data_IF_071193995274
#
_entry.id   IF_071193995274
#
_cell.length_a   1.000
_cell.length_b   1.000
_cell.length_c   1.000
_cell.angle_alpha   90.00
_cell.angle_beta   90.00
_cell.angle_gamma   90.00
#
_symmetry.space_group_name_H-M   'P 1'
#
loop_
_entity.id
_entity.type
_entity.pdbx_description
1 polymer ?
#
# COMPACT_ATOMS: atom_id res chain seq x y z
N UNK A 1 -6.71 -13.13 -31.83
CA UNK A 1 -7.06 -12.56 -30.27
C UNK A 1 -6.26 -11.54 -29.93
N UNK A 2 -7.84 -10.20 -30.03
CA UNK A 2 -8.10 -9.27 -29.35
C UNK A 2 -7.15 -8.57 -28.15
N UNK A 3 -5.67 -8.96 -28.08
CA UNK A 3 -4.96 -9.01 -26.74
C UNK A 3 -4.88 -7.32 -26.24
N UNK A 4 -6.00 -6.60 -27.25
CA UNK A 4 -5.60 -4.73 -27.37
C UNK A 4 -6.26 -3.95 -27.06
N UNK A 5 -7.38 -4.56 -26.29
CA UNK A 5 -8.93 -3.41 -26.05
C UNK A 5 -8.83 -3.40 -24.77
N UNK A 6 -7.91 -2.69 -23.91
CA UNK A 6 -8.13 -2.19 -22.30
C UNK A 6 -8.56 -0.70 -22.63
N UNK A 7 -10.42 -0.92 -22.42
CA UNK A 7 -10.65 0.79 -21.85
C UNK A 7 -10.40 0.83 -20.96
N UNK A 8 -10.04 2.54 -21.73
CA UNK A 8 -9.06 2.92 -20.20
C UNK A 8 -10.49 2.83 -19.25
N UNK A 9 -8.87 3.05 -17.80
CA UNK A 9 -9.74 2.89 -16.39
C UNK A 9 -10.83 4.14 -16.32
N UNK A 10 -10.57 5.63 -17.12
CA UNK A 10 -11.62 6.23 -16.93
C UNK A 10 -12.94 6.16 -17.50
N UNK A 11 -12.85 5.44 -18.83
CA UNK A 11 -13.82 5.13 -19.44
C UNK A 11 -15.03 4.04 -18.55
N UNK A 12 -14.30 3.20 -17.87
CA UNK A 12 -14.99 2.12 -16.67
C UNK A 12 -15.49 2.78 -15.95
N UNK A 13 -14.77 4.00 -15.01
CA UNK A 13 -15.19 4.32 -13.96
C UNK A 13 -16.50 5.33 -13.96
N UNK A 14 -16.45 5.67 -15.34
CA UNK A 14 -17.78 6.72 -16.13
C UNK A 14 -18.89 5.99 -16.33
N UNK A 15 -18.85 4.48 -16.85
CA UNK A 15 -19.80 3.50 -16.65
C UNK A 15 -20.54 3.21 -15.51
N UNK A 16 -19.48 2.64 -14.48
CA UNK A 16 -19.82 2.10 -13.21
C UNK A 16 -20.29 2.94 -12.11
N UNK A 17 -21.35 4.09 -12.87
CA UNK A 17 -21.51 5.35 -11.70
C UNK A 17 -22.97 4.59 -11.12
N UNK A 18 -22.80 3.61 -10.35
CA UNK A 18 -24.46 3.99 -9.50
C UNK A 18 -23.86 4.56 -8.06
N UNK A 19 -25.43 5.18 -7.98
CA UNK A 19 -25.83 6.17 -7.07
C UNK A 19 -24.83 5.48 -5.08
N UNK A 20 -23.74 6.38 -5.35
CA UNK A 20 -23.36 5.91 -3.78
C UNK A 20 -24.03 6.07 -2.76
N UNK A 21 -24.17 5.29 -1.55
CA UNK A 21 -25.26 5.46 -0.53
C UNK A 21 -24.02 6.86 0.51
N UNK A 22 -23.84 7.63 0.47
CA UNK A 22 -22.60 8.64 0.79
C UNK A 22 -23.73 9.06 2.03
N UNK A 23 -24.93 9.18 2.02
CA UNK A 23 -26.37 9.71 2.95
C UNK A 23 -25.78 9.59 4.25
N UNK A 24 -25.45 8.41 4.57
CA UNK A 24 -24.62 8.31 6.17
C UNK A 24 -23.74 9.48 6.66
N UNK A 25 -23.25 10.34 5.59
CA UNK A 25 -21.96 11.01 5.67
C UNK A 25 -22.29 12.33 6.33
N UNK A 26 -21.81 13.16 7.35
CA UNK A 26 -22.22 14.81 7.39
C UNK A 26 -21.07 15.35 8.56
N UNK A 27 -21.10 16.41 8.37
CA UNK A 27 -19.91 17.20 9.15
C UNK A 27 -20.55 16.92 10.53
N UNK A 28 -19.64 16.75 11.45
CA UNK A 28 -19.92 16.59 13.04
C UNK A 28 -19.24 15.27 13.49
N UNK A 29 -20.29 14.80 14.39
CA UNK A 29 -19.76 13.56 15.03
C UNK A 29 -20.61 12.72 14.29
N UNK A 30 -19.24 11.38 14.19
CA UNK A 30 -19.93 10.47 13.07
C UNK A 30 -19.04 9.01 13.98
N UNK A 31 -19.79 7.67 13.51
CA UNK A 31 -19.32 6.62 13.72
C UNK A 31 -19.11 5.76 12.64
N UNK A 32 -17.99 5.05 12.29
CA UNK A 32 -17.80 4.22 11.84
C UNK A 32 -16.64 3.05 11.57
N UNK A 33 -16.39 2.32 11.11
CA UNK A 33 -15.13 1.20 10.84
C UNK A 33 -14.42 1.21 9.67
N UNK A 34 -12.85 1.46 10.30
CA UNK A 34 -11.87 1.12 9.59
C UNK A 34 -11.63 -0.06 9.55
N UNK A 35 -10.99 -0.51 7.86
CA UNK A 35 -10.09 -2.00 7.60
C UNK A 35 -8.64 -1.41 8.08
N UNK A 36 -8.36 -0.85 9.39
CA UNK A 36 -7.25 -0.74 9.28
C UNK A 36 -6.04 -0.09 8.43
N UNK A 37 -6.90 0.72 7.61
CA UNK A 37 -6.29 1.44 6.37
C UNK A 37 -6.16 2.90 6.10
N UNK A 38 -4.45 2.90 6.25
CA UNK A 38 -4.00 4.65 6.23
C UNK A 38 -3.52 5.18 5.43
N UNK A 39 -3.09 6.26 5.02
CA UNK A 39 -2.53 7.35 4.24
C UNK A 39 -2.36 7.89 4.48
N UNK A 40 -0.92 8.50 3.89
CA UNK A 40 -0.28 9.46 4.09
C UNK A 40 0.26 9.99 3.18
N UNK A 41 -0.33 11.57 3.02
CA UNK A 41 -0.17 12.41 1.37
C UNK A 41 1.29 13.04 1.52
N UNK A 42 1.97 13.17 0.41
CA UNK A 42 3.23 13.68 -0.01
C UNK A 42 3.48 15.45 0.40
N UNK A 43 2.09 15.77 -0.51
CA UNK A 43 1.75 17.08 -0.64
C UNK A 43 1.97 17.73 0.85
N UNK A 44 2.47 19.42 0.20
CA UNK A 44 3.19 20.13 1.35
C UNK A 44 3.86 19.76 2.80
N UNK A 45 4.63 18.50 2.13
CA UNK A 45 6.18 18.04 3.06
C UNK A 45 6.61 19.24 3.40
N UNK A 46 7.24 19.59 4.81
CA UNK A 46 7.49 18.34 6.01
C UNK A 46 5.64 18.26 7.07
N UNK A 47 4.89 18.97 6.70
CA UNK A 47 3.11 19.38 6.92
C UNK A 47 2.35 18.12 6.27
N UNK A 48 2.20 17.08 6.18
CA UNK A 48 1.60 15.84 5.32
C UNK A 48 0.09 15.91 5.92
N UNK A 49 -0.65 15.49 5.45
CA UNK A 49 -1.95 14.34 5.29
C UNK A 49 -1.57 13.51 5.99
N UNK A 50 -2.38 12.88 7.08
CA UNK A 50 -2.47 11.72 7.43
C UNK A 50 -3.98 11.38 7.58
N UNK A 51 -4.57 10.17 6.81
CA UNK A 51 -5.98 9.79 6.57
C UNK A 51 -5.99 8.86 7.01
N UNK A 52 -7.12 8.45 7.92
CA UNK A 52 -8.20 7.20 8.02
C UNK A 52 -8.90 6.92 7.09
N UNK A 53 -9.00 5.73 6.59
CA UNK A 53 -10.01 5.16 5.54
C UNK A 53 -11.07 3.99 6.47
N UNK A 54 -12.44 4.65 6.60
CA UNK A 54 -13.39 4.31 7.32
C UNK A 54 -14.90 4.12 6.33
N UNK A 55 -15.65 3.28 7.04
CA UNK A 55 -17.25 3.11 6.20
C UNK A 55 -17.96 3.42 7.26
N UNK A 56 -19.24 4.07 6.87
CA UNK A 56 -20.13 4.12 7.67
C UNK A 56 -20.80 2.59 8.39
N UNK A 57 -19.86 1.45 7.39
CA UNK A 57 -20.95 0.61 7.95
C UNK A 57 -19.90 -0.56 8.23
N UNK A 58 -20.23 -1.77 8.87
CA UNK A 58 -19.29 -2.78 9.35
C UNK A 58 -18.99 -3.94 8.15
N UNK A 59 -18.04 -5.23 8.43
CA UNK A 59 -17.69 -5.71 7.34
C UNK A 59 -16.51 -4.72 6.34
N UNK A 60 -16.08 -3.87 7.12
CA UNK A 60 -15.15 -3.02 6.26
C UNK A 60 -13.85 -3.23 5.78
N UNK A 61 -13.44 -4.90 5.90
CA UNK A 61 -12.02 -5.62 5.76
C UNK A 61 -11.97 -5.44 4.54
N UNK A 62 -12.98 -6.32 3.71
CA UNK A 62 -12.96 -6.36 2.62
C UNK A 62 -12.77 -5.42 1.33
N UNK A 63 -13.01 -3.98 2.10
CA UNK A 63 -12.78 -2.89 1.13
C UNK A 63 -10.90 -2.46 1.18
N UNK A 64 -10.78 -3.18 2.04
CA UNK A 64 -9.15 -3.47 1.85
C UNK A 64 -8.46 -4.28 2.23
N UNK A 65 -8.51 -5.42 1.34
CA UNK A 65 -7.91 -6.51 1.09
C UNK A 65 -7.45 -7.48 -0.26
N UNK A 66 -6.40 -6.70 -0.34
CA UNK A 66 -5.53 -7.30 -2.33
C UNK A 66 -6.13 -8.17 -2.46
N UNK A 67 -5.59 -9.60 -1.22
CA UNK A 67 -5.33 -11.25 -1.47
C UNK A 67 -6.45 -11.50 -1.39
N UNK A 68 -7.65 -10.92 -0.50
CA UNK A 68 -9.16 -11.41 -0.82
C UNK A 68 -9.50 -10.86 -2.29
N UNK A 69 -9.29 -9.75 -2.83
CA UNK A 69 -9.92 -10.01 -4.13
C UNK A 69 -9.39 -10.79 -5.34
N UNK A 70 -8.09 -10.84 -5.04
CA UNK A 70 -7.10 -11.24 -5.94
C UNK A 70 -7.78 -13.25 -5.67
N UNK A 71 -7.70 -14.19 -4.72
CA UNK A 71 -7.98 -14.72 -4.57
C UNK A 71 -9.81 -15.12 -5.15
N UNK A 72 -10.25 -14.04 -4.54
CA UNK A 72 -12.16 -14.25 -5.56
C UNK A 72 -12.39 -14.33 -6.75
N UNK A 73 -11.06 -13.79 -7.41
CA UNK A 73 -11.12 -13.04 -9.01
C UNK A 73 -12.03 -11.86 -9.29
N UNK A 74 -11.81 -10.91 -7.98
CA UNK A 74 -12.87 -9.61 -8.67
C UNK A 74 -12.59 -8.90 -9.58
N UNK A 75 -13.45 -8.12 -10.45
CA UNK A 75 -13.36 -7.44 -11.51
C UNK A 75 -12.90 -6.25 -11.17
N UNK A 76 -11.71 -5.55 -11.47
CA UNK A 76 -11.92 -3.99 -11.50
C UNK A 76 -12.83 -3.62 -10.74
N UNK A 77 -14.18 -3.58 -11.95
CA UNK A 77 -15.34 -2.58 -11.02
C UNK A 77 -15.70 -2.99 -9.71
N UNK A 78 -15.55 -3.90 -8.91
CA UNK A 78 -15.99 -4.67 -8.03
C UNK A 78 -15.38 -4.11 -7.07
N UNK A 79 -13.74 -4.26 -7.54
CA UNK A 79 -12.54 -3.46 -6.48
C UNK A 79 -12.75 -2.02 -6.45
N UNK A 80 -13.37 -1.43 -7.59
CA UNK A 80 -13.63 -0.14 -7.41
C UNK A 80 -15.05 0.71 -6.57
N UNK A 81 -15.93 -0.33 -6.54
CA UNK A 81 -16.83 -0.13 -6.12
C UNK A 81 -17.07 -0.56 -4.42
N UNK A 82 -16.05 -1.14 -4.60
CA UNK A 82 -15.71 -1.73 -2.56
C UNK A 82 -15.03 -0.56 -2.28
N UNK A 83 -13.75 0.20 -2.66
CA UNK A 83 -13.54 1.24 -2.44
C UNK A 83 -13.92 2.26 -2.10
N UNK A 84 -14.86 2.66 -2.95
CA UNK A 84 -15.86 4.12 -2.72
C UNK A 84 -16.86 4.08 -1.88
N UNK A 85 -16.72 2.82 -1.40
CA UNK A 85 -17.90 2.88 0.39
C UNK A 85 -16.69 3.14 1.16
N UNK A 86 -14.98 3.31 1.22
CA UNK A 86 -14.41 4.50 2.11
C UNK A 86 -14.25 5.59 1.89
N UNK A 87 -14.57 6.48 2.96
CA UNK A 87 -13.73 7.65 2.60
C UNK A 87 -13.00 7.78 3.55
N UNK A 88 -12.09 8.60 3.17
CA UNK A 88 -10.72 9.45 3.53
C UNK A 88 -10.98 10.46 4.94
N UNK A 89 -10.96 10.18 5.72
CA UNK A 89 -10.94 11.30 7.04
C UNK A 89 -9.40 11.68 7.75
N UNK A 90 -9.10 12.71 7.28
CA UNK A 90 -8.15 13.40 7.43
C UNK A 90 -7.44 14.60 8.11
N UNK A 91 -6.26 14.36 9.26
CA UNK A 91 -6.04 15.58 9.74
C UNK A 91 -4.27 15.90 9.18
N UNK A 92 -3.85 17.10 9.32
CA UNK A 92 -2.48 17.47 8.77
C UNK A 92 -1.22 17.32 10.16
N UNK A 93 -0.42 16.80 9.88
CA UNK A 93 0.89 16.55 11.01
C UNK A 93 1.81 16.99 10.30
N UNK A 94 3.07 17.52 11.10
CA UNK A 94 4.27 17.72 11.18
C UNK A 94 5.02 16.32 10.97
N UNK A 95 5.73 15.51 9.99
CA UNK A 95 6.71 14.52 10.26
C UNK A 95 7.48 13.97 11.13
N UNK A 96 7.57 15.47 11.87
CA UNK A 96 8.69 15.74 13.05
C UNK A 96 8.09 14.81 14.45
N UNK A 97 6.69 15.31 14.61
CA UNK A 97 5.83 15.23 15.22
C UNK A 97 4.99 13.89 15.58
N UNK A 98 5.48 12.73 15.45
CA UNK A 98 4.69 11.04 15.72
C UNK A 98 4.55 10.62 16.38
N UNK A 99 4.36 11.85 17.75
CA UNK A 99 3.97 11.15 18.85
C UNK A 99 2.92 11.88 19.69
N UNK A 100 1.79 12.69 18.86
CA UNK A 100 0.84 13.40 19.39
C UNK A 100 -0.35 12.22 19.71
N UNK A 101 -1.12 12.62 20.97
CA UNK A 101 -2.08 11.99 21.20
C UNK A 101 -2.67 11.78 19.91
N UNK A 102 -3.48 12.27 18.90
CA UNK A 102 -4.02 11.92 18.11
C UNK A 102 -3.61 11.20 16.82
N UNK A 103 -2.70 11.29 16.59
CA UNK A 103 -1.31 10.39 15.93
C UNK A 103 -1.20 8.94 16.34
N UNK A 104 -0.68 8.94 17.87
CA UNK A 104 -0.98 7.53 18.44
C UNK A 104 -1.82 6.90 18.48
N UNK A 105 -3.12 7.71 18.57
CA UNK A 105 -4.30 6.93 18.49
C UNK A 105 -4.41 6.05 17.07
N UNK A 106 -4.14 6.83 15.60
CA UNK A 106 -4.62 6.53 14.96
C UNK A 106 -3.65 4.89 14.18
N UNK A 107 -2.28 5.20 15.08
CA UNK A 107 -1.08 4.56 15.08
C UNK A 107 -1.65 3.05 15.44
N UNK A 108 -2.18 2.96 16.61
CA UNK A 108 -2.54 1.77 17.44
C UNK A 108 -3.44 1.30 16.58
N UNK A 109 -4.87 2.00 16.17
CA UNK A 109 -6.02 1.56 15.30
C UNK A 109 -5.63 0.30 13.87
N UNK A 110 -4.38 1.33 12.97
CA UNK A 110 -3.63 0.94 11.85
C UNK A 110 -2.65 -0.69 12.19
N UNK A 111 -2.39 -0.62 13.29
CA UNK A 111 -2.21 -1.91 13.90
C UNK A 111 -2.62 -2.95 14.05
N UNK A 112 -4.23 -2.74 13.96
CA UNK A 112 -4.91 -3.59 14.65
C UNK A 112 -4.70 -4.82 13.25
N UNK A 113 -5.22 -5.86 13.61
CA UNK A 113 -5.32 -7.13 12.69
C UNK A 113 -7.01 -7.49 12.75
N UNK A 114 -7.98 -6.31 12.68
CA UNK A 114 -9.17 -6.84 12.67
C UNK A 114 -10.27 -5.51 12.46
N UNK A 115 -11.19 -5.10 11.91
CA UNK A 115 -11.83 -4.09 11.47
C UNK A 115 -11.84 -3.40 13.27
N UNK A 116 -11.92 -1.72 13.28
CA UNK A 116 -11.86 -0.69 13.69
C UNK A 116 -13.07 -0.09 14.47
N UNK A 117 -13.77 0.24 15.12
CA UNK A 117 -14.93 0.71 15.36
C UNK A 117 -14.04 2.00 15.65
N UNK A 118 -14.33 3.25 15.51
CA UNK A 118 -13.58 4.63 15.46
C UNK A 118 -14.90 5.52 14.93
N UNK A 119 -14.70 6.74 16.35
CA UNK A 119 -15.27 7.90 16.42
C UNK A 119 -14.69 9.30 15.86
N UNK A 120 -15.06 9.80 15.09
CA UNK A 120 -14.53 11.17 14.69
C UNK A 120 -15.59 12.64 14.49
N UNK A 121 -15.00 13.53 14.97
CA UNK A 121 -15.43 14.63 14.22
C UNK A 121 -14.79 15.49 12.82
N UNK A 122 -15.85 15.47 12.17
CA UNK A 122 -15.73 15.57 10.76
C UNK A 122 -16.13 17.02 10.38
N UNK A 123 -14.97 17.80 10.42
CA UNK A 123 -15.26 19.70 10.14
C UNK A 123 -15.64 19.56 8.62
N UNK A 124 -15.35 19.37 7.35
CA UNK A 124 -15.81 19.55 5.90
C UNK A 124 -15.78 18.59 5.54
N UNK A 125 -16.64 18.11 4.42
CA UNK A 125 -16.34 16.81 3.26
C UNK A 125 -16.50 17.41 1.92
N UNK A 126 -15.37 16.84 1.18
CA UNK A 126 -15.06 17.01 -0.53
C UNK A 126 -16.02 15.77 -1.07
N UNK A 127 -16.72 16.11 -1.58
CA UNK A 127 -17.05 15.26 -2.34
C UNK A 127 -15.57 14.61 -3.40
N UNK A 128 -15.87 13.33 -3.62
CA UNK A 128 -14.25 13.18 -4.50
C UNK A 128 -14.50 13.42 -6.34
N UNK A 129 -13.79 14.00 -6.84
CA UNK A 129 -13.71 14.35 -8.00
C UNK A 129 -12.66 13.90 -8.75
N UNK A 130 -12.72 12.42 -9.48
CA UNK A 130 -11.75 11.79 -9.71
C UNK A 130 -11.07 12.68 -10.59
N UNK A 131 -9.66 12.88 -10.06
CA UNK A 131 -8.27 13.43 -11.24
C UNK A 131 -7.82 12.25 -11.32
N UNK A 132 -7.06 11.88 -12.59
CA UNK A 132 -6.48 11.01 -13.18
C UNK A 132 -5.10 10.79 -12.52
N UNK A 133 -4.69 11.42 -11.71
CA UNK A 133 -3.15 11.39 -10.72
C UNK A 133 -3.56 11.09 -9.21
N UNK A 134 -4.52 11.08 -8.89
CA UNK A 134 -4.53 10.35 -7.14
C UNK A 134 -4.48 9.51 -6.79
N UNK A 135 -4.33 9.30 -5.86
CA UNK A 135 -3.48 8.13 -4.91
C UNK A 135 -4.41 7.95 -4.24
N UNK A 136 -4.84 6.45 -4.26
CA UNK A 136 -6.20 5.94 -3.66
C UNK A 136 -6.95 6.42 -4.65
N UNK A 137 -7.86 5.06 -4.54
CA UNK A 137 -9.09 4.55 -4.91
C UNK A 137 -10.36 4.95 -3.81
N UNK A 138 -11.04 5.95 -3.42
CA UNK A 138 -11.70 5.74 -2.25
C UNK A 138 -12.74 6.76 -2.78
N UNK A 139 -14.31 7.03 -1.94
CA UNK A 139 -15.56 7.64 -2.67
C UNK A 139 -15.33 8.97 -1.71
N UNK A 140 -15.06 9.75 -0.79
CA UNK A 140 -15.04 11.01 0.20
C UNK A 140 -14.43 11.27 0.44
N UNK A 141 -13.78 12.10 0.59
CA UNK A 141 -12.80 13.00 1.45
C UNK A 141 -13.01 13.50 2.72
N UNK A 142 -12.96 14.11 4.05
CA UNK A 142 -12.90 15.00 4.76
C UNK A 142 -12.32 15.07 5.56
N UNK A 143 -12.20 16.74 5.93
CA UNK A 143 -11.22 16.74 7.52
C UNK A 143 -11.62 16.37 8.62
N UNK A 144 -10.81 15.90 9.40
CA UNK A 144 -10.98 15.54 11.17
C UNK A 144 -10.43 15.94 11.71
N UNK A 145 -11.10 16.74 12.84
CA UNK A 145 -10.85 17.38 13.93
C UNK A 145 -10.04 16.38 15.13
N UNK A 146 -10.92 15.25 15.53
CA UNK A 146 -10.69 14.17 16.75
C UNK A 146 -11.01 13.11 16.26
N UNK A 147 -10.43 12.29 16.57
CA UNK A 147 -10.19 10.81 15.90
C UNK A 147 -10.30 9.79 18.17
N UNK A 148 -11.09 9.19 17.30
CA UNK A 148 -11.16 8.21 18.50
C UNK A 148 -11.62 6.16 18.40
N UNK A 149 -11.20 5.77 19.56
CA UNK A 149 -11.69 3.78 18.85
C UNK A 149 -11.69 3.78 20.26
N UNK A 150 -12.68 2.41 20.42
CA UNK A 150 -12.76 1.62 21.44
C UNK A 150 -11.26 1.01 21.82
N UNK A 151 -10.78 1.51 23.20
CA UNK A 151 -9.31 0.38 23.26
C UNK A 151 -9.26 -0.92 22.93
N UNK A 152 -10.32 -1.87 22.70
CA UNK A 152 -9.94 -3.41 22.90
C UNK A 152 -9.68 -3.34 21.22
N UNK A 153 -8.68 -3.18 20.82
CA UNK A 153 -7.72 -3.22 19.46
C UNK A 153 -6.85 -4.15 19.27
N UNK A 154 -7.02 -5.54 18.88
CA UNK A 154 -6.24 -6.50 18.50
C UNK A 154 -4.93 -6.34 17.73
N UNK A 155 -4.27 -6.19 18.55
CA UNK A 155 -2.87 -6.04 17.69
C UNK A 155 -1.70 -7.39 17.97
N UNK A 156 -1.14 -7.70 16.75
CA UNK A 156 -0.30 -8.71 16.72
C UNK A 156 1.19 -8.69 18.07
N UNK A 157 1.35 -9.60 18.12
CA UNK A 157 2.63 -9.69 19.63
C UNK A 157 3.69 -9.24 18.52
N UNK A 158 3.81 -9.46 17.48
CA UNK A 158 5.25 -8.95 16.81
C UNK A 158 5.53 -7.50 16.65
N UNK A 159 3.49 -7.30 16.16
CA UNK A 159 3.94 -5.58 15.99
C UNK A 159 3.83 -4.88 17.45
N UNK A 160 2.97 -5.10 18.52
CA UNK A 160 3.67 -4.26 19.49
C UNK A 160 4.78 -4.45 20.56
N UNK A 161 5.44 -5.46 19.62
CA UNK A 161 7.31 -5.67 20.41
C UNK A 161 7.84 -4.70 19.60
N UNK A 162 7.50 -4.31 18.04
CA UNK A 162 8.43 -3.39 17.35
C UNK A 162 7.54 -1.97 17.46
N UNK A 163 6.71 -1.94 17.76
CA UNK A 163 5.28 -0.08 18.56
C UNK A 163 6.40 0.03 19.89
N UNK A 164 6.20 -0.58 20.55
CA UNK A 164 7.25 -0.15 22.04
C UNK A 164 8.80 -0.25 22.15
N UNK A 165 9.59 -1.05 21.10
CA UNK A 165 11.30 -0.71 21.56
C UNK A 165 11.13 0.72 20.81
N UNK A 166 11.71 1.51 20.97
CA UNK A 166 11.85 2.87 20.81
C UNK A 166 13.57 2.97 20.95
N UNK A 167 13.97 1.74 20.81
CA UNK A 167 15.84 1.66 20.47
C UNK A 167 15.83 0.71 18.75
N UNK A 168 15.01 -0.17 18.71
CA UNK A 168 15.37 -0.66 17.52
C UNK A 168 15.10 -0.03 16.15
N UNK A 169 16.08 -0.03 15.20
CA UNK A 169 15.94 0.75 13.85
C UNK A 169 15.00 0.28 12.92
N UNK A 170 14.33 1.07 12.19
CA UNK A 170 13.18 0.78 11.50
C UNK A 170 13.24 -0.08 10.09
N UNK A 171 14.85 -0.40 9.97
CA UNK A 171 14.84 -1.06 8.83
C UNK A 171 14.95 -2.92 9.49
N UNK A 172 15.38 -2.77 10.65
CA UNK A 172 15.78 -3.99 11.95
C UNK A 172 14.42 -4.36 11.94
N UNK A 173 13.00 -3.61 12.22
CA UNK A 173 11.78 -3.57 12.86
C UNK A 173 10.71 -4.36 11.50
N UNK A 174 11.48 -4.02 10.46
CA UNK A 174 11.10 -4.39 9.15
C UNK A 174 11.13 -5.80 8.76
N UNK A 175 12.43 -6.40 8.71
CA UNK A 175 13.10 -7.63 8.81
C UNK A 175 12.13 -8.34 9.51
N UNK A 176 11.93 -7.95 11.22
CA UNK A 176 11.43 -8.63 12.31
C UNK A 176 9.94 -8.90 12.11
N UNK A 177 9.42 -8.00 11.64
CA UNK A 177 7.89 -8.02 11.02
C UNK A 177 7.48 -9.09 10.34
N UNK A 178 8.53 -9.04 9.12
CA UNK A 178 8.21 -9.68 7.65
C UNK A 178 8.61 -11.46 8.22
N UNK A 179 9.29 -11.30 9.09
CA UNK A 179 10.14 -12.56 9.18
C UNK A 179 9.31 -13.47 10.39
N UNK A 180 8.19 -12.41 11.13
CA UNK A 180 7.28 -12.98 11.74
C UNK A 180 5.98 -13.25 10.85
N UNK A 181 5.71 -13.13 9.86
CA UNK A 181 4.79 -13.21 8.94
C UNK A 181 3.62 -11.95 8.33
N UNK A 182 3.95 -10.82 9.33
CA UNK A 182 3.30 -9.78 8.79
C UNK A 182 3.57 -9.45 7.26
N UNK A 183 2.87 -8.68 6.51
CA UNK A 183 2.26 -8.58 5.33
C UNK A 183 3.36 -7.32 5.03
N UNK A 184 3.51 -7.11 4.06
CA UNK A 184 4.32 -6.10 3.49
C UNK A 184 3.63 -4.85 3.70
N UNK A 185 2.49 -4.76 2.86
CA UNK A 185 1.26 -3.53 3.16
C UNK A 185 1.37 -2.94 4.36
N UNK A 186 1.23 -4.10 5.54
CA UNK A 186 0.59 -3.43 7.10
C UNK A 186 1.74 -2.99 7.52
N UNK A 187 3.27 -3.67 6.90
CA UNK A 187 4.29 -3.14 7.75
C UNK A 187 4.78 -1.49 7.32
N UNK A 188 4.46 -1.42 5.83
CA UNK A 188 4.35 -0.04 5.42
C UNK A 188 3.30 0.82 5.95
N UNK A 189 2.15 0.68 6.21
CA UNK A 189 1.32 1.47 7.33
C UNK A 189 2.35 1.86 8.65
N UNK A 190 2.59 1.06 9.19
CA UNK A 190 3.06 1.04 10.37
C UNK A 190 4.28 1.86 10.15
N UNK A 191 5.00 1.90 9.31
CA UNK A 191 6.01 2.90 9.18
C UNK A 191 5.80 3.99 8.73
N UNK A 192 4.24 4.23 7.43
CA UNK A 192 3.61 5.55 7.23
C UNK A 192 3.65 6.62 8.05
N UNK A 193 2.59 5.73 9.62
CA UNK A 193 2.37 6.41 10.33
C UNK A 193 3.17 6.74 11.10
N UNK A 194 4.95 6.30 11.13
CA UNK A 194 5.88 6.89 12.18
C UNK A 194 5.46 5.84 13.48
N UNK A 195 5.50 4.54 13.20
CA UNK A 195 4.98 3.71 14.13
C UNK A 195 5.75 2.56 15.05
N UNK A 196 7.31 3.02 14.14
CA UNK A 196 8.19 1.84 14.43
C UNK A 196 9.32 2.80 14.05
N UNK A 197 10.67 2.25 14.56
CA UNK A 197 11.87 3.18 14.41
C UNK A 197 12.43 3.51 15.21
N UNK A 198 13.88 4.05 16.16
CA UNK A 198 14.49 4.69 17.10
C UNK A 198 13.90 6.21 16.44
N UNK A 199 14.19 6.17 15.42
CA UNK A 199 13.66 7.72 14.97
C UNK A 199 12.49 8.48 14.07
N UNK A 200 11.82 8.13 14.53
CA UNK A 200 10.50 8.45 14.40
C UNK A 200 9.96 9.53 13.85
N UNK A 201 9.23 9.65 12.22
CA UNK A 201 8.70 9.91 11.26
C UNK A 201 7.29 9.58 10.46
N UNK A 202 6.28 10.57 10.50
CA UNK A 202 5.60 10.20 9.50
C UNK A 202 6.17 10.32 8.43
N UNK A 203 6.00 8.76 7.35
CA UNK A 203 6.17 8.60 5.91
C UNK A 203 5.44 8.99 4.87
N UNK A 204 5.41 9.50 3.87
CA UNK A 204 4.42 9.21 2.83
C UNK A 204 3.92 7.57 2.34
N UNK A 205 2.98 7.35 2.08
CA UNK A 205 2.42 5.87 2.30
C UNK A 205 3.54 5.25 1.10
N UNK A 206 3.48 6.43 -0.39
CA UNK A 206 4.24 5.43 -1.16
C UNK A 206 5.86 5.58 -1.15
N UNK A 207 6.37 6.02 -0.48
CA UNK A 207 7.68 6.01 -0.11
C UNK A 207 8.06 4.78 1.29
N UNK A 208 6.85 4.68 2.08
CA UNK A 208 6.73 3.53 2.87
C UNK A 208 6.69 2.55 2.17
N UNK A 209 5.73 1.74 1.38
CA UNK A 209 6.14 1.06 -0.23
C UNK A 209 7.37 0.49 -0.26
N UNK A 210 8.09 1.72 -1.01
CA UNK A 210 9.30 1.24 -1.50
C UNK A 210 10.29 0.74 -0.33
N UNK A 211 10.32 1.80 0.25
CA UNK A 211 10.95 1.40 1.86
C UNK A 211 11.00 0.54 2.36
N UNK A 212 9.70 -0.47 2.26
CA UNK A 212 10.13 -1.98 2.85
C UNK A 212 9.87 -2.74 1.40
N UNK A 213 9.66 -2.87 1.13
CA UNK A 213 10.15 -3.50 -0.61
C UNK A 213 11.23 -3.64 -0.37
N UNK A 214 12.03 -2.32 -0.67
CA UNK A 214 13.60 -2.48 -0.46
C UNK A 214 14.35 -3.14 0.18
N UNK A 215 13.57 -3.06 1.49
CA UNK A 215 14.46 -3.46 2.56
C UNK A 215 14.24 -4.75 2.87
N UNK A 216 12.79 -5.69 3.08
CA UNK A 216 12.89 -6.76 2.96
C UNK A 216 13.71 -7.61 1.32
N UNK A 217 13.69 -7.24 0.64
CA UNK A 217 14.21 -7.39 -0.64
C UNK A 217 15.66 -7.58 -0.79
N UNK A 218 16.52 -6.25 0.13
CA UNK A 218 17.78 -6.28 0.56
C UNK A 218 18.26 -7.78 1.22
N UNK A 219 16.97 -8.39 2.78
CA UNK A 219 17.84 -9.43 3.13
C UNK A 219 17.30 -10.31 1.82
N UNK A 220 16.59 -10.73 1.16
CA UNK A 220 16.22 -12.10 0.51
C UNK A 220 17.41 -11.85 -0.40
N UNK A 221 17.82 -11.18 -1.02
CA UNK A 221 18.87 -11.08 -2.29
C UNK A 221 20.43 -11.27 -1.48
N UNK A 222 20.26 -11.69 -0.23
CA UNK A 222 21.56 -12.42 0.40
C UNK A 222 21.49 -13.85 0.48
N UNK A 223 20.36 -14.18 0.85
CA UNK A 223 19.97 -15.19 0.94
C UNK A 223 19.58 -15.97 -0.27
N UNK A 224 19.08 -15.67 -1.22
CA UNK A 224 18.99 -15.85 -3.09
C UNK A 224 20.54 -15.98 -3.59
N UNK A 225 21.45 -15.45 -3.26
CA UNK A 225 23.13 -15.43 -3.78
C UNK A 225 24.00 -16.91 -3.19
N UNK A 226 23.18 -17.45 -1.74
CA UNK A 226 23.52 -19.01 -1.37
C UNK A 226 23.13 -19.85 -2.12
N UNK A 227 21.88 -19.64 -2.95
CA UNK A 227 21.29 -20.77 -3.33
C UNK A 227 21.96 -21.74 -4.61
N UNK A 228 21.97 -23.07 -4.93
CA UNK A 228 22.29 -23.76 -5.76
C UNK A 228 21.97 -23.52 -6.68
N UNK A 229 22.83 -23.33 -8.12
CA UNK A 229 22.11 -22.89 -9.53
C UNK A 229 20.97 -23.66 -10.07
N UNK A 230 19.72 -23.75 -10.91
CA UNK A 230 18.63 -23.86 -11.80
C UNK A 230 19.00 -24.80 -12.68
N UNK A 231 17.88 -24.87 -13.47
CA UNK A 231 17.86 -25.01 -14.57
C UNK A 231 18.59 -24.01 -15.32
N UNK A 232 18.60 -24.23 -16.89
CA UNK A 232 19.38 -23.01 -17.74
C UNK A 232 18.75 -22.04 -18.02
N UNK A 233 17.10 -21.55 -17.94
CA UNK A 233 16.29 -20.88 -18.04
C UNK A 233 14.82 -21.39 -17.69
N UNK A 234 14.23 -20.34 -17.07
CA UNK A 234 12.71 -20.98 -17.23
C UNK A 234 11.73 -19.34 -17.35
N UNK A 235 10.23 -19.70 -17.75
CA UNK A 235 9.52 -18.60 -18.47
C UNK A 235 8.24 -19.00 -17.79
N UNK A 236 7.82 -17.94 -16.52
CA UNK A 236 6.76 -17.70 -15.79
C UNK A 236 5.56 -16.51 -16.46
N UNK A 237 4.31 -16.84 -17.03
CA UNK A 237 3.72 -15.49 -17.40
C UNK A 237 2.62 -15.67 -16.79
N UNK A 238 1.74 -14.55 -16.26
CA UNK A 238 0.64 -14.30 -15.73
C UNK A 238 -0.19 -13.45 -16.08
N UNK A 239 -1.14 -13.24 -15.80
CA UNK A 239 -1.83 -11.16 -16.06
C UNK A 239 -3.01 -11.57 -14.79
N UNK A 240 -2.86 -9.97 -14.31
CA UNK A 240 -4.28 -9.78 -13.06
C UNK A 240 -4.41 -8.19 -13.42
N UNK A 241 -5.58 -8.37 -13.51
CA UNK A 241 -6.55 -6.72 -13.38
C UNK A 241 -6.14 -5.77 -14.36
N UNK A 242 -5.75 -6.75 -15.65
CA UNK A 242 -5.83 -6.14 -17.02
C UNK A 242 -3.70 -6.02 -17.29
N UNK A 243 -3.39 -6.24 -16.08
CA UNK A 243 -1.52 -6.17 -16.25
C UNK A 243 -1.23 -7.40 -17.10
N UNK A 244 -0.50 -7.61 -17.50
CA UNK A 244 0.16 -9.08 -17.82
C UNK A 244 1.47 -9.03 -17.67
N UNK A 245 2.32 -9.97 -16.74
CA UNK A 245 3.38 -10.21 -16.26
C UNK A 245 4.39 -11.45 -17.42
N UNK A 246 5.06 -11.15 -17.73
CA UNK A 246 6.23 -12.30 -18.00
C UNK A 246 7.60 -12.14 -17.22
N UNK A 247 8.41 -13.40 -16.86
CA UNK A 247 9.03 -13.70 -16.21
C UNK A 247 10.58 -14.80 -16.63
N UNK A 248 11.47 -13.85 -17.28
CA UNK A 248 12.39 -14.97 -17.48
C UNK A 248 13.65 -15.24 -16.82
N UNK A 249 13.76 -16.27 -15.79
CA UNK A 249 14.81 -16.78 -15.18
C UNK A 249 15.70 -16.91 -15.94
N UNK A 250 16.73 -17.17 -15.74
CA UNK A 250 18.12 -17.15 -16.38
C UNK A 250 18.81 -18.05 -15.03
N UNK A 251 19.82 -19.12 -15.61
CA UNK A 251 20.90 -19.22 -15.00
C UNK A 251 22.13 -18.38 -14.88
N UNK A 252 22.55 -17.88 -13.78
CA UNK A 252 23.78 -17.37 -13.53
C UNK A 252 23.91 -16.52 -11.98
N UNK A 253 24.37 -15.58 -11.76
CA UNK A 253 24.60 -14.66 -10.84
C UNK A 253 23.50 -13.80 -10.65
N UNK A 254 22.67 -13.47 -9.43
CA UNK A 254 22.03 -12.15 -8.70
C UNK A 254 22.01 -10.89 -9.93
N UNK A 255 21.04 -11.07 -11.07
CA UNK A 255 20.69 -9.94 -11.41
C UNK A 255 19.18 -9.84 -11.94
N UNK A 256 18.68 -8.31 -12.02
CA UNK A 256 17.31 -8.59 -11.74
C UNK A 256 16.97 -7.52 -12.78
N UNK A 257 16.28 -7.31 -13.64
CA UNK A 257 15.66 -6.05 -14.44
C UNK A 257 14.02 -6.47 -14.54
N UNK A 258 13.47 -4.91 -14.76
CA UNK A 258 12.24 -5.19 -15.08
C UNK A 258 11.83 -3.78 -16.31
N UNK A 259 11.37 -4.26 -17.15
CA UNK A 259 11.00 -3.60 -19.04
C UNK A 259 9.07 -3.24 -18.26
N UNK A 260 8.50 -1.80 -18.10
CA UNK A 260 7.48 -1.77 -18.35
C UNK A 260 6.90 -1.11 -19.52
N UNK A 261 5.74 -2.29 -20.19
CA UNK A 261 5.79 -1.51 -21.42
C UNK A 261 4.04 -1.02 -21.23
N UNK A 262 3.84 0.15 -22.07
CA UNK A 262 2.70 0.89 -21.64
C UNK A 262 1.90 0.76 -22.87
N UNK A 263 0.68 0.25 -23.06
CA UNK A 263 -0.32 0.42 -24.16
C UNK A 263 -1.05 1.37 -24.10
N UNK A 264 -0.59 2.85 -24.53
CA UNK A 264 -1.80 3.74 -24.68
C UNK A 264 -2.40 3.26 -25.89
N UNK A 265 -3.84 3.87 -26.18
CA UNK A 265 -4.61 3.16 -27.06
C UNK A 265 -3.98 4.49 -29.11
N UNK A 266 -3.37 5.09 -28.84
CA UNK A 266 -2.66 5.59 -29.78
C UNK A 266 -0.97 5.24 -30.75
N UNK A 267 -0.46 4.94 -29.69
CA UNK A 267 1.22 4.70 -29.56
C UNK A 267 1.83 3.85 -28.70
N UNK A 268 2.46 2.38 -29.05
CA UNK A 268 2.93 1.64 -28.21
C UNK A 268 4.27 2.60 -27.83
N UNK A 269 4.35 3.12 -26.51
CA UNK A 269 5.73 3.23 -25.95
C UNK A 269 6.49 2.03 -25.80
N UNK A 270 7.81 1.73 -26.29
CA UNK A 270 8.55 1.19 -26.16
C UNK A 270 9.00 1.28 -24.45
N UNK A 271 8.85 0.00 -23.48
CA UNK A 271 9.06 0.61 -21.58
C UNK A 271 10.16 0.97 -22.13
N UNK A 272 10.04 1.79 -20.22
CA UNK A 272 11.44 2.20 -19.65
C UNK A 272 11.60 1.17 -18.57
N UNK A 273 12.75 0.96 -18.72
CA UNK A 273 13.51 -0.59 -17.41
C UNK A 273 14.82 0.30 -16.61
N UNK A 274 14.87 -0.47 -15.47
CA UNK A 274 15.42 -0.56 -14.87
C UNK A 274 16.26 -2.08 -14.24
N UNK A 275 17.62 -1.94 -14.15
CA UNK A 275 17.95 -3.08 -13.35
C UNK A 275 18.91 -3.04 -12.39
N UNK A 276 19.57 -4.36 -11.95
CA UNK A 276 20.60 -4.05 -10.82
C UNK A 276 21.28 -5.26 -11.48
N UNK A 277 22.86 -5.67 -11.17
CA UNK A 277 23.62 -6.32 -11.29
C UNK A 277 23.82 -7.12 -9.54
N UNK A 278 24.86 -7.95 -9.48
CA UNK A 278 24.84 -8.93 -8.74
C UNK A 278 25.22 -8.02 -7.15
N UNK A 279 26.09 -6.78 -6.94
CA UNK A 279 26.04 -5.54 -6.09
C UNK A 279 25.09 -4.97 -6.06
N UNK A 280 23.70 -5.51 -6.68
CA UNK A 280 22.22 -4.44 -6.86
C UNK A 280 22.70 -2.71 -6.76
N UNK A 281 21.33 -1.91 -6.25
CA UNK A 281 21.33 -0.92 -6.46
C UNK A 281 21.72 -0.13 -5.62
N UNK A 282 22.35 1.05 -5.82
CA UNK A 282 22.63 2.03 -4.95
C UNK A 282 21.83 3.30 -5.18
N UNK A 283 21.05 3.58 -5.76
CA UNK A 283 20.42 4.45 -6.33
C UNK A 283 18.61 4.31 -6.75
N UNK A 284 17.57 4.77 -6.51
CA UNK A 284 16.37 4.57 -6.97
C UNK A 284 15.73 4.23 -8.61
N UNK A 285 15.10 3.40 -8.62
CA UNK A 285 14.52 2.69 -10.11
C UNK A 285 13.81 4.35 -10.16
N UNK A 286 14.41 4.91 -11.05
CA UNK A 286 13.71 5.85 -11.28
C UNK A 286 12.54 5.80 -12.67
N UNK A 287 12.95 4.68 -13.22
CA UNK A 287 11.99 4.36 -14.86
C UNK A 287 10.73 4.09 -14.03
N UNK A 288 10.95 2.61 -13.55
CA UNK A 288 9.71 1.78 -13.19
C UNK A 288 9.30 2.38 -11.43
N UNK A 289 9.92 3.01 -11.01
CA UNK A 289 9.51 3.49 -9.49
C UNK A 289 9.35 2.44 -8.79
N UNK A 290 8.30 2.62 -8.00
CA UNK A 290 7.52 1.65 -6.74
C UNK A 290 7.59 0.29 -7.57
N UNK A 291 7.24 0.24 -8.84
CA UNK A 291 6.79 -1.07 -9.56
C UNK A 291 8.32 -1.85 -9.68
N UNK A 292 9.49 -1.62 -9.64
CA UNK A 292 10.35 -1.74 -9.79
C UNK A 292 10.89 -2.96 -8.14
N UNK A 293 10.78 -2.13 -6.96
CA UNK A 293 10.91 -2.75 -5.88
C UNK A 293 9.87 -3.93 -5.43
N UNK A 294 8.61 -3.58 -5.87
CA UNK A 294 7.40 -4.84 -5.62
C UNK A 294 7.81 -6.14 -6.46
N UNK A 295 7.91 -5.84 -7.65
CA UNK A 295 8.04 -7.04 -8.85
C UNK A 295 9.39 -7.86 -8.22
N UNK A 296 10.53 -7.28 -7.73
CA UNK A 296 11.68 -7.72 -7.35
C UNK A 296 11.37 -8.18 -6.10
N UNK A 297 10.78 -8.00 -4.95
CA UNK A 297 10.46 -8.65 -3.71
C UNK A 297 9.94 -10.14 -4.30
N UNK A 298 8.71 -10.23 -4.99
CA UNK A 298 7.96 -11.29 -5.28
C UNK A 298 8.95 -11.84 -6.07
N UNK A 299 9.96 -11.77 -7.35
CA UNK A 299 10.45 -12.53 -6.96
C UNK A 299 11.47 -13.50 -6.60
N UNK A 300 11.94 -12.24 -5.89
CA UNK A 300 12.99 -12.83 -4.87
C UNK A 300 12.64 -14.09 -3.50
N UNK A 301 11.29 -13.50 -3.13
CA UNK A 301 9.79 -15.12 -2.95
C UNK A 301 9.96 -16.24 -3.56
N UNK A 302 9.65 -16.29 -4.51
CA UNK A 302 9.41 -16.88 -5.37
C UNK A 302 10.65 -17.66 -5.67
N UNK A 303 12.03 -17.46 -5.23
CA UNK A 303 13.00 -18.37 -5.94
C UNK A 303 13.72 -18.50 -4.49
N UNK A 304 13.00 -18.41 -3.34
CA UNK A 304 13.38 -18.64 -2.04
C UNK A 304 12.57 -20.26 -1.45
N UNK A 305 11.04 -20.00 -2.53
CA UNK A 305 10.47 -21.07 -2.21
C UNK A 305 10.89 -22.77 -2.66
#
# INVERSE_FOLDING_TARGET
MDIFKVKSLHKYIKESLPSLKFDKIHVGSLEGFTPPSFLVGEYNYPKVSVGVMFSAESNSQVLNSPNVWIENNYSISRIFSLRRELVNAKSRFSVYEPDTEKLQRMQLASMSQDEVKVGMELSRIYNYYFKSKEVGVYGKSADMEKFSFSDNVKIAKPVESVYYDKDLKASEGIVDLYSAGVGEHKISDILSLGAMGAKRKIVPTKWSITAVDDTIGKGLISEVKELEEGDMYAIKSGGILGNHFTFLFLKGEWSFELIEVWNNSSKLFIGEGDYELYEGRKNYASNTAGGYYAVRLAVLEELKR
#
